data_IF_563821974973
#
_entry.id   IF_563821974973
#
_cell.length_a   1.000
_cell.length_b   1.000
_cell.length_c   1.000
_cell.angle_alpha   90.00
_cell.angle_beta   90.00
_cell.angle_gamma   90.00
#
_symmetry.space_group_name_H-M   'P 1'
#
loop_
_entity.id
_entity.type
_entity.pdbx_description
1 polymer ?
#
# COMPACT_ATOMS: atom_id res chain seq x y z
N UNK A 1 17.47 -5.24 13.27
CA UNK A 1 16.63 -4.05 12.93
C UNK A 1 17.65 -2.95 13.74
N UNK A 2 18.52 -1.47 13.13
CA UNK A 2 18.73 -0.85 13.86
C UNK A 2 18.10 0.48 13.17
N UNK A 3 17.28 0.95 14.16
CA UNK A 3 16.55 2.39 13.61
C UNK A 3 17.01 3.67 13.34
N UNK A 4 18.41 3.48 14.02
CA UNK A 4 19.46 4.46 14.02
C UNK A 4 20.27 4.83 13.31
N UNK A 5 20.44 3.49 12.60
CA UNK A 5 21.38 3.74 11.76
C UNK A 5 21.30 4.50 10.21
N UNK A 6 22.12 5.54 10.10
CA UNK A 6 22.09 6.60 9.69
C UNK A 6 22.23 6.32 8.17
N UNK A 7 23.14 5.20 7.67
CA UNK A 7 24.01 4.35 6.58
C UNK A 7 23.25 3.19 6.21
N UNK A 8 22.16 2.91 7.34
CA UNK A 8 21.68 1.71 6.54
C UNK A 8 20.90 1.46 5.75
N UNK A 9 20.10 0.53 4.71
CA UNK A 9 19.27 0.15 4.24
C UNK A 9 18.03 0.29 4.64
N UNK A 10 17.23 1.09 3.99
CA UNK A 10 15.69 0.88 4.15
C UNK A 10 15.04 -0.17 3.36
N UNK A 11 14.20 -1.00 4.51
CA UNK A 11 13.67 -2.16 4.18
C UNK A 11 11.77 -1.88 4.34
N UNK A 12 11.50 -2.36 3.15
CA UNK A 12 9.73 -1.93 3.34
C UNK A 12 9.18 -3.41 3.90
N UNK A 13 8.31 -3.50 5.06
CA UNK A 13 7.57 -4.47 4.86
C UNK A 13 6.37 -4.59 4.98
N UNK A 14 5.02 -5.50 5.38
CA UNK A 14 3.99 -5.44 4.97
C UNK A 14 2.79 -4.06 5.62
N UNK A 15 3.19 -3.53 6.57
CA UNK A 15 2.57 -1.96 7.68
C UNK A 15 3.41 -0.75 6.30
N UNK A 16 4.37 -0.77 5.68
CA UNK A 16 4.65 0.00 5.07
C UNK A 16 4.17 0.05 3.49
N UNK A 17 4.04 -1.46 3.20
CA UNK A 17 2.77 -1.24 1.75
C UNK A 17 1.31 -1.10 1.58
N UNK A 18 0.98 -0.33 1.50
CA UNK A 18 -0.47 0.13 1.84
C UNK A 18 -1.35 -0.39 0.38
N UNK A 19 -2.83 0.07 0.73
CA UNK A 19 -3.59 0.12 -0.89
C UNK A 19 -2.97 1.72 -1.62
N UNK A 20 -2.47 1.18 -2.71
CA UNK A 20 -2.01 2.19 -3.93
C UNK A 20 -0.67 3.12 -3.59
N UNK A 21 0.00 2.67 -2.05
CA UNK A 21 0.61 3.87 -1.81
C UNK A 21 1.83 2.96 -1.17
N UNK A 22 2.96 3.63 -0.72
CA UNK A 22 4.40 2.96 0.07
C UNK A 22 4.20 4.42 1.11
N UNK A 23 4.13 4.24 2.30
CA UNK A 23 3.94 5.07 3.61
C UNK A 23 5.60 5.49 3.97
N UNK A 24 5.91 6.28 3.55
CA UNK A 24 7.33 7.05 3.33
C UNK A 24 7.75 7.34 4.85
N UNK A 25 7.47 7.19 5.96
CA UNK A 25 7.30 7.24 7.66
C UNK A 25 7.79 5.69 8.20
N UNK A 26 9.08 6.42 9.10
CA UNK A 26 9.55 5.22 9.74
C UNK A 26 9.51 3.64 9.60
N UNK A 27 10.32 3.98 8.70
CA UNK A 27 10.69 2.76 7.86
C UNK A 27 11.72 2.29 8.34
N UNK A 28 11.99 0.93 8.66
CA UNK A 28 13.15 0.24 9.38
C UNK A 28 14.53 0.07 8.62
N UNK A 29 15.26 0.19 8.96
CA UNK A 29 16.91 0.06 8.39
C UNK A 29 17.49 -1.39 8.62
N UNK A 30 18.24 -2.05 8.02
CA UNK A 30 19.68 -2.80 7.96
C UNK A 30 20.68 -2.51 7.31
N UNK A 31 22.01 -3.12 8.05
CA UNK A 31 22.88 -3.18 7.61
C UNK A 31 23.19 -3.15 5.89
N UNK A 32 24.12 -2.94 5.30
CA UNK A 32 24.26 -3.16 4.02
C UNK A 32 24.59 -4.41 3.88
N UNK A 33 25.59 -5.12 4.46
CA UNK A 33 26.17 -6.58 4.88
C UNK A 33 24.70 -7.05 4.58
N UNK A 34 23.52 -7.29 5.30
CA UNK A 34 22.54 -7.89 5.42
C UNK A 34 21.79 -7.73 4.24
N UNK A 35 22.02 -6.67 3.38
CA UNK A 35 20.79 -5.99 2.45
C UNK A 35 21.64 -6.90 1.88
N UNK A 36 22.87 -6.96 0.90
CA UNK A 36 23.16 -7.82 0.40
C UNK A 36 23.48 -9.08 0.39
N UNK A 37 22.93 -9.54 1.22
CA UNK A 37 22.87 -11.01 1.63
C UNK A 37 21.42 -11.21 0.61
N UNK A 38 20.50 -9.98 0.73
CA UNK A 38 19.63 -10.36 0.13
C UNK A 38 19.03 -9.18 -1.08
N UNK A 39 20.34 -9.62 -1.61
CA UNK A 39 20.28 -8.93 -2.86
C UNK A 39 19.44 -8.55 -4.00
N UNK A 40 18.87 -9.92 -4.01
CA UNK A 40 17.36 -10.18 -5.13
C UNK A 40 15.92 -9.34 -4.38
N UNK A 41 16.06 -8.70 -3.38
CA UNK A 41 15.11 -8.18 -2.65
C UNK A 41 15.12 -6.70 -3.04
N UNK A 42 16.54 -6.31 -3.56
CA UNK A 42 16.77 -4.73 -4.14
C UNK A 42 15.56 -4.48 -4.68
N UNK A 43 15.07 -2.90 -4.47
CA UNK A 43 14.48 -2.35 -5.74
C UNK A 43 15.15 -1.69 -6.60
N UNK A 44 14.16 -1.18 -7.67
CA UNK A 44 15.46 -0.46 -8.66
C UNK A 44 14.30 0.50 -8.92
N UNK A 45 13.10 0.52 -8.10
CA UNK A 45 12.09 1.56 -8.88
C UNK A 45 11.00 0.96 -9.99
N UNK A 46 9.60 1.18 -9.89
CA UNK A 46 8.87 1.44 -10.86
C UNK A 46 8.60 -0.50 -10.64
N UNK A 47 8.81 -0.92 -9.75
CA UNK A 47 8.24 -2.88 -9.35
C UNK A 47 6.69 -2.39 -8.42
N UNK A 48 5.82 -3.44 -8.79
CA UNK A 48 4.95 -3.63 -8.27
C UNK A 48 5.43 -4.90 -7.17
N UNK A 49 4.85 -4.12 -5.72
CA UNK A 49 4.81 -4.26 -4.46
C UNK A 49 3.55 -5.05 -4.36
N UNK A 50 3.71 -6.27 -3.66
CA UNK A 50 2.39 -6.76 -3.32
C UNK A 50 2.86 -7.81 -1.69
N UNK A 51 1.55 -7.34 -0.52
CA UNK A 51 1.83 -7.96 0.75
C UNK A 51 1.41 -9.67 0.54
N UNK A 52 2.03 -10.62 0.65
CA UNK A 52 1.69 -12.07 0.39
C UNK A 52 1.62 -12.97 2.25
N UNK A 53 2.05 -11.69 3.14
CA UNK A 53 1.57 -11.94 4.26
C UNK A 53 1.17 -11.25 5.69
N UNK A 54 1.13 -11.41 6.54
CA UNK A 54 0.22 -10.44 7.54
C UNK A 54 -0.56 -9.99 6.48
N UNK A 55 -0.57 -8.06 6.62
CA UNK A 55 -1.97 -7.51 6.14
C UNK A 55 -1.91 -7.78 4.97
N UNK A 56 -2.69 -9.05 4.14
CA UNK A 56 -2.77 -9.15 2.93
C UNK A 56 -3.92 -7.73 2.33
N UNK A 57 -3.49 -7.58 0.87
CA UNK A 57 -4.21 -6.25 0.44
C UNK A 57 -3.25 -5.31 -0.08
N UNK A 58 -2.44 -4.91 1.03
CA UNK A 58 -1.08 -3.57 0.23
C UNK A 58 -0.45 -4.65 -1.19
N UNK A 59 -0.90 -3.03 -1.94
CA UNK A 59 0.16 -3.26 -3.24
C UNK A 59 0.21 -1.65 -3.77
N UNK A 60 1.31 -1.65 -3.96
CA UNK A 60 1.67 -0.19 -4.79
C UNK A 60 3.20 -0.52 -5.47
N UNK A 61 2.90 0.60 -6.48
CA UNK A 61 4.41 1.13 -7.53
C UNK A 61 5.63 1.64 -6.60
N UNK A 62 6.66 1.01 -6.77
CA UNK A 62 7.48 1.72 -5.78
C UNK A 62 8.21 2.75 -6.52
N UNK A 63 7.89 3.49 -6.22
CA UNK A 63 8.79 5.32 -6.69
C UNK A 63 10.35 5.20 -6.97
N UNK A 64 10.71 5.96 -8.23
CA UNK A 64 11.79 5.94 -7.74
C UNK A 64 12.81 6.38 -7.08
N UNK A 65 12.60 7.26 -6.16
CA UNK A 65 13.55 8.02 -5.19
C UNK A 65 13.50 6.45 -3.86
N UNK A 66 12.94 5.51 -4.38
CA UNK A 66 13.19 4.27 -3.36
C UNK A 66 13.57 2.81 -4.11
N UNK A 67 14.37 3.43 -4.92
CA UNK A 67 16.01 2.35 -5.61
C UNK A 67 16.82 2.24 -4.46
N UNK A 68 17.28 0.86 -4.44
CA UNK A 68 18.32 0.90 -3.33
C UNK A 68 17.31 0.19 -2.05
N UNK A 69 15.90 0.21 -2.03
CA UNK A 69 15.88 -0.49 -0.59
C UNK A 69 15.36 -2.19 -0.99
N UNK A 70 15.69 -2.48 0.23
CA UNK A 70 15.24 -3.74 0.53
C UNK A 70 13.43 -3.69 0.79
N UNK A 71 12.87 -5.44 0.35
CA UNK A 71 11.96 -5.63 1.15
C UNK A 71 11.89 -6.67 1.88
N UNK A 72 10.95 -6.99 3.14
CA UNK A 72 10.93 -7.72 3.95
C UNK A 72 10.38 -8.92 3.38
N UNK A 73 10.36 -10.75 3.85
CA UNK A 73 9.84 -11.41 3.44
C UNK A 73 8.21 -11.36 3.41
N UNK A 74 7.54 -10.83 3.79
CA UNK A 74 5.98 -10.25 3.95
C UNK A 74 5.49 -9.85 2.67
N UNK A 75 6.56 -9.21 1.76
CA UNK A 75 6.12 -8.39 0.77
C UNK A 75 7.05 -9.08 -0.87
N UNK A 76 6.30 -9.52 -1.75
CA UNK A 76 6.93 -9.82 -2.69
C UNK A 76 7.00 -8.55 -3.93
N UNK A 77 8.07 -8.89 -4.67
CA UNK A 77 8.46 -7.67 -6.15
C UNK A 77 8.15 -8.21 -7.07
N UNK A 78 7.06 -8.13 -7.96
CA UNK A 78 6.68 -8.42 -9.27
C UNK A 78 7.74 -6.81 -10.12
N UNK A 79 8.32 -7.98 -10.93
CA UNK A 79 8.74 -7.08 -12.22
C UNK A 79 8.68 -7.36 -13.38
N UNK A 80 8.04 -6.47 -13.95
CA UNK A 80 7.16 -6.63 -15.14
C UNK A 80 8.20 -6.35 -16.74
N UNK A 81 7.26 -6.85 -17.58
CA UNK A 81 8.02 -7.26 -19.09
C UNK A 81 7.09 -5.39 -19.34
N UNK A 82 8.11 -4.99 -20.34
CA UNK A 82 8.55 -3.81 -20.70
C UNK A 82 6.87 -3.55 -21.60
N UNK A 83 5.66 -4.60 -21.68
CA UNK A 83 5.16 -4.50 -22.43
C UNK A 83 3.63 -4.14 -21.56
N UNK A 84 3.93 -3.95 -20.43
CA UNK A 84 2.90 -4.23 -19.14
C UNK A 84 3.50 -2.61 -18.43
N UNK A 85 2.36 -2.33 -18.12
CA UNK A 85 1.87 -1.26 -17.21
C UNK A 85 1.91 -1.41 -15.11
N UNK A 86 2.96 -0.91 -14.80
CA UNK A 86 2.98 -1.24 -13.52
C UNK A 86 1.45 -0.89 -12.99
N UNK A 87 1.28 0.33 -12.46
CA UNK A 87 0.33 0.98 -12.50
C UNK A 87 -1.31 0.50 -12.81
N UNK A 88 -1.52 0.11 -14.15
CA UNK A 88 -2.25 -0.89 -14.67
C UNK A 88 -2.25 -2.08 -12.96
N UNK A 89 -1.35 -3.07 -13.55
CA UNK A 89 -1.14 -4.49 -12.61
C UNK A 89 -1.62 -3.80 -11.49
N UNK A 90 -1.09 -2.66 -10.55
CA UNK A 90 -1.78 -2.79 -9.57
C UNK A 90 -2.69 -2.47 -8.83
N UNK A 91 -3.51 -1.39 -10.18
CA UNK A 91 -5.24 -1.68 -9.56
C UNK A 91 -6.01 -2.94 -10.14
N UNK A 92 -5.13 -3.89 -11.09
CA UNK A 92 -5.94 -4.77 -10.88
C UNK A 92 -5.55 -5.98 -10.11
N UNK A 93 -4.29 -5.93 -9.03
CA UNK A 93 -4.52 -6.45 -7.87
C UNK A 93 -4.84 -5.88 -6.75
N UNK A 94 -5.36 -4.79 -7.29
CA UNK A 94 -6.27 -4.06 -5.62
C UNK A 94 -7.96 -4.11 -6.38
N UNK A 95 -7.83 -4.69 -7.20
CA UNK A 95 -9.32 -4.43 -7.74
C UNK A 95 -10.33 -6.02 -7.40
N UNK A 96 -11.76 -6.12 -6.95
CA UNK A 96 -12.27 -7.12 -6.26
C UNK A 96 -11.70 -8.60 -7.24
N UNK A 97 -11.91 -8.40 -8.15
CA UNK A 97 -11.64 -9.79 -9.19
C UNK A 97 -10.41 -10.67 -8.34
N UNK A 98 -9.61 -10.15 -8.18
CA UNK A 98 -8.03 -10.47 -7.78
C UNK A 98 -8.48 -10.65 -6.21
N UNK A 99 -9.20 -10.36 -5.55
CA UNK A 99 -9.45 -10.16 -4.03
C UNK A 99 -10.41 -11.70 -4.12
N UNK A 100 -11.34 -11.61 -4.93
CA UNK A 100 -12.10 -13.04 -5.06
C UNK A 100 -11.45 -14.46 -5.44
N UNK A 101 -10.34 -14.01 -6.71
CA UNK A 101 -9.17 -15.14 -6.76
C UNK A 101 -8.20 -15.75 -5.69
N UNK A 102 -8.08 -14.64 -5.04
CA UNK A 102 -7.01 -14.73 -3.46
C UNK A 102 -7.99 -15.84 -2.73
N UNK A 103 -9.46 -15.17 -2.54
CA UNK A 103 -9.86 -15.68 -1.69
C UNK A 103 -10.12 -16.99 -1.53
N UNK A 104 -10.71 -17.34 -2.45
CA UNK A 104 -11.37 -18.63 -2.87
C UNK A 104 -9.89 -19.91 -3.14
N UNK A 105 -8.99 -19.76 -3.13
CA UNK A 105 -7.91 -20.32 -3.28
C UNK A 105 -7.39 -20.21 -1.69
N UNK A 106 -7.68 -19.49 -1.07
CA UNK A 106 -6.91 -19.38 0.32
C UNK A 106 -7.74 -20.41 1.19
N UNK A 107 -8.75 -20.75 0.72
CA UNK A 107 -10.16 -21.21 1.74
C UNK A 107 -9.52 -23.11 1.37
N UNK A 108 -9.45 -22.91 3.48
CA UNK A 108 -8.79 -24.13 3.64
C UNK A 108 -7.75 -24.30 3.88
N UNK A 109 -6.83 -23.08 3.71
CA UNK A 109 -5.65 -23.11 4.37
C UNK A 109 -5.19 -22.88 5.89
N UNK A 110 -5.09 -23.37 6.41
CA UNK A 110 -4.24 -22.74 8.17
C UNK A 110 -3.49 -21.62 8.31
N UNK A 111 -2.81 -21.40 7.00
CA UNK A 111 -1.97 -20.39 7.07
C UNK A 111 -2.19 -19.43 5.45
N UNK A 112 -2.50 -18.27 6.34
CA UNK A 112 -3.43 -17.12 5.50
C UNK A 112 -2.08 -16.85 4.99
N UNK A 113 -1.56 -17.04 3.30
CA UNK A 113 -0.82 -16.29 2.95
C UNK A 113 -0.56 -16.45 1.23
N UNK A 114 -0.75 -15.44 0.93
CA UNK A 114 -0.53 -15.68 -0.42
C UNK A 114 0.69 -16.33 -0.79
N UNK A 115 1.06 -17.66 -1.91
CA UNK A 115 1.83 -18.05 -2.20
C UNK A 115 2.25 -17.20 -3.71
N UNK A 116 4.07 -17.59 -4.13
CA UNK A 116 3.91 -16.95 -5.13
C UNK A 116 3.94 -17.70 -6.60
N UNK A 117 3.55 -18.92 -6.51
CA UNK A 117 3.04 -19.84 -7.43
C UNK A 117 1.26 -19.14 -7.43
N UNK A 118 0.74 -19.00 -6.68
CA UNK A 118 -0.56 -18.71 -6.77
C UNK A 118 -0.93 -17.20 -7.48
N UNK A 119 0.38 -16.36 -6.85
CA UNK A 119 0.24 -14.45 -7.74
C UNK A 119 0.53 -14.79 -9.03
N UNK A 120 1.45 -15.49 -9.52
CA UNK A 120 2.44 -15.91 -10.86
C UNK A 120 1.17 -16.66 -11.97
N UNK A 121 0.07 -17.63 -11.45
CA UNK A 121 -0.57 -18.18 -12.02
C UNK A 121 -2.36 -16.85 -11.81
N UNK A 122 -2.21 -15.95 -11.35
CA UNK A 122 -3.44 -14.84 -11.48
C UNK A 122 -3.49 -14.15 -12.97
N UNK A 123 -5.45 -15.02 -13.27
CA UNK A 123 -5.28 -14.57 -14.53
C UNK A 123 -5.36 -13.17 -14.46
N UNK A 124 -4.83 -12.27 -15.49
CA UNK A 124 -4.44 -10.83 -15.58
C UNK A 124 -5.25 -10.42 -16.74
N UNK A 125 -6.43 -9.37 -17.31
CA UNK A 125 -6.13 -8.95 -18.24
C UNK A 125 -5.23 -8.32 -19.28
N UNK A 126 -4.87 -8.54 -20.65
CA UNK A 126 -3.58 -7.86 -21.33
C UNK A 126 -3.77 -7.47 -22.25
N UNK A 127 -4.92 -6.10 -22.47
CA UNK A 127 -5.02 -5.15 -23.31
C UNK A 127 -3.77 -4.50 -23.84
N UNK A 128 -3.99 -3.63 -25.13
CA UNK A 128 -2.62 -3.58 -25.59
C UNK A 128 -1.87 -2.15 -24.55
N UNK A 129 -0.84 -2.13 -24.47
CA UNK A 129 0.25 -1.39 -23.27
C UNK A 129 -0.74 0.41 -23.62
N UNK A 130 -1.15 0.92 -24.43
CA UNK A 130 -1.75 2.35 -24.82
C UNK A 130 -3.13 2.39 -23.88
N UNK A 131 -3.26 1.29 -24.18
CA UNK A 131 -4.89 0.88 -23.28
C UNK A 131 -4.89 1.19 -21.91
N UNK A 132 -3.97 -0.02 -21.38
CA UNK A 132 -3.23 -0.21 -19.96
C UNK A 132 -3.20 1.23 -19.55
N UNK A 133 -2.21 2.12 -19.91
CA UNK A 133 -1.70 3.30 -19.40
C UNK A 133 -3.30 4.46 -19.42
N UNK A 134 -4.19 4.28 -20.48
CA UNK A 134 -5.14 4.97 -20.47
C UNK A 134 -6.05 4.97 -19.44
N UNK A 135 -6.13 3.41 -18.98
CA UNK A 135 -6.88 2.82 -17.92
C UNK A 135 -6.17 3.27 -16.43
N UNK A 136 -4.94 3.16 -16.74
CA UNK A 136 -4.48 3.35 -15.02
C UNK A 136 -4.73 5.39 -15.16
N UNK A 137 -4.24 5.91 -16.49
CA UNK A 137 -4.37 7.67 -15.88
C UNK A 137 -5.46 7.83 -15.54
N UNK A 138 -7.01 7.23 -16.08
CA UNK A 138 -8.16 7.47 -15.56
C UNK A 138 -8.23 6.93 -14.11
N UNK A 139 -7.86 5.83 -14.09
CA UNK A 139 -7.87 5.46 -12.07
C UNK A 139 -7.17 6.39 -11.58
N UNK A 140 -5.95 6.83 -11.24
CA UNK A 140 -5.10 7.60 -10.81
C UNK A 140 -5.90 8.94 -10.24
N UNK A 141 -6.64 9.72 -11.61
CA UNK A 141 -7.47 10.70 -11.29
C UNK A 141 -8.57 10.87 -10.87
N UNK A 142 -9.58 9.62 -10.81
CA UNK A 142 -10.64 9.11 -10.30
C UNK A 142 -10.35 8.91 -8.37
N UNK A 143 -9.05 7.85 -8.19
CA UNK A 143 -8.77 7.52 -7.13
C UNK A 143 -8.40 8.89 -6.59
N UNK A 144 -7.35 9.86 -6.92
CA UNK A 144 -7.35 11.01 -6.29
C UNK A 144 -8.15 12.31 -5.66
N UNK A 145 -8.96 12.24 -7.05
CA UNK A 145 -10.77 12.90 -6.34
C UNK A 145 -11.17 12.56 -5.21
N UNK A 146 -11.57 11.20 -5.53
CA UNK A 146 -12.11 10.30 -4.24
C UNK A 146 -11.16 10.60 -2.82
N UNK A 147 -10.10 10.60 -2.85
CA UNK A 147 -9.03 10.29 -1.50
C UNK A 147 -9.41 11.93 -1.19
N UNK A 148 -9.54 13.01 -1.81
CA UNK A 148 -9.14 14.64 -1.24
C UNK A 148 -10.91 14.49 -1.09
N UNK A 149 -12.09 14.23 -1.20
CA UNK A 149 -13.32 14.21 -0.84
C UNK A 149 -13.27 13.53 0.51
N UNK A 150 -12.38 12.20 0.76
CA UNK A 150 -12.34 11.44 1.92
C UNK A 150 -11.74 12.35 2.67
N UNK A 151 -10.94 12.76 2.67
CA UNK A 151 -9.88 13.68 3.08
C UNK A 151 -10.49 14.87 3.97
N UNK A 152 -11.51 15.59 3.25
CA UNK A 152 -12.25 16.59 3.42
C UNK A 152 -13.42 16.33 4.88
N UNK A 153 -13.95 15.06 4.27
CA UNK A 153 -15.04 14.56 4.89
C UNK A 153 -14.69 13.89 6.31
N UNK A 154 -13.58 13.43 6.88
CA UNK A 154 -12.53 12.88 7.52
C UNK A 154 -12.48 14.33 8.65
N UNK A 155 -12.01 15.53 8.08
CA UNK A 155 -11.47 16.51 8.13
C UNK A 155 -12.74 16.89 9.05
N UNK A 156 -13.85 17.07 8.78
CA UNK A 156 -14.87 17.98 9.46
C UNK A 156 -15.83 16.76 10.48
N UNK A 157 -15.62 15.54 10.07
CA UNK A 157 -16.25 14.97 10.93
C UNK A 157 -15.21 15.21 12.47
N UNK A 158 -13.40 15.11 12.08
CA UNK A 158 -13.02 15.56 13.72
C UNK A 158 -13.35 16.93 14.10
N UNK A 159 -13.60 17.83 13.13
CA UNK A 159 -13.93 19.09 13.68
C UNK A 159 -15.24 19.39 14.34
N UNK A 160 -16.50 18.24 13.83
CA UNK A 160 -17.64 18.31 14.86
C UNK A 160 -17.35 17.26 15.92
N UNK A 161 -16.20 16.49 16.20
CA UNK A 161 -16.48 16.16 17.49
C UNK A 161 -15.66 17.06 18.68
N UNK A 162 -15.16 17.72 18.16
CA UNK A 162 -14.25 18.98 18.75
C UNK A 162 -15.26 19.66 19.53
N UNK A 163 -16.10 20.02 18.57
CA UNK A 163 -17.42 21.36 18.95
C UNK A 163 -18.60 20.38 19.72
N UNK A 164 -18.59 19.12 19.66
CA UNK A 164 -19.21 18.46 20.55
C UNK A 164 -18.82 18.54 21.97
N UNK A 165 -17.30 17.82 22.04
CA UNK A 165 -16.99 17.76 23.63
C UNK A 165 -16.69 19.26 23.62
N UNK A 166 -16.69 20.43 22.85
CA UNK A 166 -16.73 21.84 23.61
C UNK A 166 -17.84 22.59 23.85
N UNK A 167 -19.01 21.85 23.70
CA UNK A 167 -20.27 22.10 23.94
C UNK A 167 -20.48 21.50 25.18
N UNK A 168 -20.02 19.93 25.35
CA UNK A 168 -20.47 19.18 26.59
C UNK A 168 -19.77 20.08 27.99
N UNK A 169 -18.66 20.52 27.63
CA UNK A 169 -17.56 21.23 28.81
C UNK A 169 -18.12 22.68 29.10
N UNK A 170 -18.86 23.55 28.29
CA UNK A 170 -19.36 24.65 28.28
C UNK A 170 -20.85 24.88 29.23
N UNK A 171 -21.45 23.25 28.78
CA UNK A 171 -22.87 23.71 29.68
C UNK A 171 -22.62 22.81 30.85
N UNK A 172 -21.77 21.59 31.11
CA UNK A 172 -21.72 20.53 32.20
C UNK A 172 -21.01 21.79 33.30
N UNK A 173 -19.51 22.46 32.70
CA UNK A 173 -19.06 23.52 33.58
C UNK A 173 -19.88 25.04 34.16
N UNK A 174 -20.99 25.53 33.30
CA UNK A 174 -21.64 26.56 33.69
C UNK A 174 -21.25 27.59 32.98
N UNK A 175 -20.46 27.05 32.14
CA UNK A 175 -19.57 28.81 31.47
C UNK A 175 -20.89 29.56 30.34
N UNK A 176 -21.73 28.59 30.25
CA UNK A 176 -22.95 28.27 29.11
C UNK A 176 -24.78 27.85 29.84
N UNK A 177 -25.37 28.58 29.93
CA UNK A 177 -26.62 28.45 30.55
C UNK A 177 -27.61 27.66 29.27
N UNK A 178 -28.29 26.61 29.09
CA UNK A 178 -29.53 26.10 29.03
C UNK A 178 -30.74 27.32 28.93
N UNK A 179 -30.78 28.26 27.60
CA UNK A 179 -32.07 28.79 27.90
C UNK A 179 -33.11 27.88 27.94
#
# INVERSE_FOLDING_TARGET
FDPDDVNGVKVLRCSDVLEGFIKPDNIRTVTREVSNEYARTILAGGEVLVNVRGSLGGCAVVPEEMAGYNIAREVAKITLYSRMCNRYVMYYLLSRCFVEYRTSHLSGSVYVGLNIELLSSCPLPNPELTEQKAIADYLDKKCSQIDHLIAIKQAKSEKLEQYKQSLIYEYVTGKREVM
#
